data_IF_309155853617
#
_entry.id   IF_309155853617
#
_cell.length_a   1.000
_cell.length_b   1.000
_cell.length_c   1.000
_cell.angle_alpha   90.00
_cell.angle_beta   90.00
_cell.angle_gamma   90.00
#
_symmetry.space_group_name_H-M   'P 1'
#
loop_
_entity.id
_entity.type
_entity.pdbx_description
1 polymer ?
#
# COMPACT_ATOMS: atom_id res chain seq x y z
N UNK A 1 -25.36 -5.22 -22.20
CA UNK A 1 -23.53 -3.75 -22.71
C UNK A 1 -22.47 -4.59 -22.27
N UNK A 2 -21.43 -5.44 -22.97
CA UNK A 2 -20.41 -5.71 -22.10
C UNK A 2 -19.54 -4.72 -21.74
N UNK A 3 -19.11 -4.16 -21.09
CA UNK A 3 -18.15 -2.80 -20.60
C UNK A 3 -16.33 -3.11 -21.16
N UNK A 4 -16.87 -2.88 -22.29
CA UNK A 4 -15.59 -2.89 -23.10
C UNK A 4 -14.09 -2.33 -22.52
N UNK A 5 -13.46 -3.21 -21.80
CA UNK A 5 -12.03 -2.97 -20.78
C UNK A 5 -11.20 -2.72 -22.25
N UNK A 6 -11.50 -0.77 -21.43
CA UNK A 6 -10.25 0.33 -22.20
C UNK A 6 -9.16 -0.23 -22.46
N UNK A 7 -8.54 -0.37 -23.57
CA UNK A 7 -7.10 -0.70 -23.57
C UNK A 7 -5.80 -0.14 -22.54
N UNK A 8 -5.77 -0.59 -21.74
CA UNK A 8 -4.26 -0.47 -20.61
C UNK A 8 -2.55 -0.59 -21.47
N UNK A 9 -2.00 0.77 -20.77
CA UNK A 9 -0.78 1.34 -20.98
C UNK A 9 0.04 0.92 -19.74
N UNK A 10 1.07 0.28 -20.08
CA UNK A 10 1.94 0.36 -19.12
C UNK A 10 3.44 0.65 -19.29
N UNK A 11 3.77 1.95 -18.14
CA UNK A 11 4.92 2.60 -18.64
C UNK A 11 5.88 2.76 -17.22
N UNK A 12 7.40 2.17 -17.76
CA UNK A 12 8.22 2.00 -16.68
C UNK A 12 9.30 2.84 -17.26
N UNK A 13 9.28 3.53 -16.12
CA UNK A 13 10.26 4.73 -15.88
C UNK A 13 11.22 4.00 -14.88
N UNK A 14 13.31 4.07 -15.71
CA UNK A 14 13.94 3.50 -14.79
C UNK A 14 15.72 5.01 -14.30
N UNK A 15 15.43 5.16 -13.69
CA UNK A 15 16.63 6.46 -13.34
C UNK A 15 17.75 5.80 -13.18
N UNK A 16 18.82 6.20 -14.32
CA UNK A 16 20.22 5.80 -13.91
C UNK A 16 20.74 7.16 -13.72
N UNK A 17 22.43 6.90 -13.73
CA UNK A 17 23.09 7.92 -13.51
C UNK A 17 23.64 8.32 -14.82
N UNK A 18 24.24 9.50 -15.04
CA UNK A 18 24.62 9.94 -16.15
C UNK A 18 25.99 9.25 -16.72
N UNK A 19 25.50 9.00 -18.37
CA UNK A 19 26.87 7.59 -18.51
C UNK A 19 26.39 5.68 -18.57
N UNK A 20 25.40 5.92 -17.61
CA UNK A 20 24.66 4.53 -17.77
C UNK A 20 24.03 4.40 -19.07
N UNK A 21 24.16 3.31 -19.46
CA UNK A 21 23.28 2.87 -20.73
C UNK A 21 22.15 1.89 -20.23
N UNK A 22 21.03 1.66 -20.80
CA UNK A 22 19.95 0.55 -20.87
C UNK A 22 19.88 -0.16 -21.77
N UNK A 23 20.04 -1.73 -21.33
CA UNK A 23 20.23 -2.57 -22.04
C UNK A 23 18.81 -3.54 -21.88
N UNK A 24 18.04 -4.10 -22.94
CA UNK A 24 17.21 -4.96 -23.11
C UNK A 24 16.88 -5.91 -23.65
N UNK A 25 16.29 -7.31 -22.78
CA UNK A 25 16.08 -8.88 -23.91
C UNK A 25 14.33 -8.92 -23.71
N UNK A 26 14.37 -8.99 -24.84
CA UNK A 26 12.37 -9.28 -25.25
C UNK A 26 12.41 -10.67 -25.68
N UNK A 27 12.11 -11.33 -25.02
CA UNK A 27 11.70 -12.91 -24.81
C UNK A 27 10.06 -12.99 -25.80
N UNK A 28 9.56 -13.31 -26.71
CA UNK A 28 8.81 -13.53 -27.45
C UNK A 28 8.02 -14.75 -26.90
N UNK A 29 8.05 -15.73 -26.34
CA UNK A 29 7.87 -17.18 -26.41
C UNK A 29 6.89 -17.02 -24.96
N UNK A 30 8.12 -16.16 -23.75
CA UNK A 30 7.16 -15.69 -22.54
C UNK A 30 6.95 -14.61 -22.19
N UNK A 31 6.83 -13.95 -23.08
CA UNK A 31 5.92 -12.70 -23.30
C UNK A 31 7.16 -11.70 -21.66
N UNK A 32 8.55 -11.79 -22.32
CA UNK A 32 9.09 -11.63 -20.71
C UNK A 32 10.07 -10.36 -20.88
N UNK A 33 10.10 -9.21 -20.53
CA UNK A 33 11.08 -8.13 -20.69
C UNK A 33 11.99 -7.88 -19.62
N UNK A 34 13.43 -8.36 -19.98
CA UNK A 34 14.11 -7.73 -18.59
C UNK A 34 14.86 -6.35 -19.34
N UNK A 35 15.01 -5.82 -18.44
CA UNK A 35 15.92 -4.31 -18.42
C UNK A 35 16.96 -4.64 -17.48
N UNK A 36 18.63 -4.03 -17.97
CA UNK A 36 19.00 -3.71 -16.68
C UNK A 36 20.05 -2.22 -17.35
N UNK A 37 20.79 -1.55 -16.49
CA UNK A 37 21.15 -0.35 -15.97
C UNK A 37 22.18 -1.36 -16.28
N UNK A 38 23.14 -0.10 -17.21
CA UNK A 38 24.79 -1.06 -17.26
C UNK A 38 26.08 0.24 -17.29
N UNK A 39 27.35 0.25 -16.54
CA UNK A 39 28.05 1.21 -16.55
C UNK A 39 29.21 0.32 -17.04
N UNK A 40 30.05 1.15 -17.99
CA UNK A 40 31.39 0.43 -18.40
C UNK A 40 31.39 -0.93 -19.16
N UNK A 41 29.85 -1.54 -19.17
CA UNK A 41 30.03 -2.87 -19.79
C UNK A 41 29.18 -3.84 -18.51
N UNK A 42 29.07 -3.48 -17.40
CA UNK A 42 28.91 -3.96 -16.23
C UNK A 42 27.60 -3.53 -15.92
N UNK A 43 27.03 -4.54 -15.52
CA UNK A 43 25.36 -4.38 -14.76
C UNK A 43 25.52 -3.40 -13.60
N UNK A 44 24.67 -2.61 -13.26
CA UNK A 44 23.96 -1.76 -12.22
C UNK A 44 22.96 -1.05 -11.63
N UNK A 45 22.76 -1.07 -10.61
CA UNK A 45 21.96 -0.54 -10.07
C UNK A 45 21.43 0.71 -10.58
N UNK A 46 19.58 0.92 -11.32
CA UNK A 46 19.20 1.49 -11.15
C UNK A 46 19.10 2.58 -9.65
N UNK A 47 18.54 3.95 -10.12
CA UNK A 47 18.57 4.82 -8.88
C UNK A 47 17.07 4.78 -8.21
N UNK A 48 16.22 4.55 -9.20
CA UNK A 48 14.75 3.92 -8.92
C UNK A 48 13.58 3.44 -10.25
N UNK A 49 13.30 2.48 -10.14
CA UNK A 49 12.05 2.20 -11.46
C UNK A 49 10.90 2.15 -10.65
N UNK A 50 10.25 2.77 -11.93
CA UNK A 50 9.05 3.02 -11.15
C UNK A 50 8.15 2.40 -12.55
N UNK A 51 6.74 1.47 -11.68
CA UNK A 51 6.01 0.81 -12.97
C UNK A 51 4.59 1.53 -12.21
N UNK A 52 3.84 1.56 -13.49
CA UNK A 52 2.78 2.59 -13.83
C UNK A 52 1.96 1.63 -14.60
N UNK A 53 0.69 1.21 -14.66
CA UNK A 53 -0.45 1.09 -15.23
C UNK A 53 -1.68 1.92 -15.26
N UNK A 54 -2.10 2.22 -16.62
CA UNK A 54 -2.82 3.33 -16.67
C UNK A 54 -3.83 3.39 -17.85
N UNK A 55 -4.47 4.26 -18.15
CA UNK A 55 -5.52 4.08 -19.41
C UNK A 55 -5.52 4.97 -19.69
N UNK A 56 -5.71 5.88 -20.81
CA UNK A 56 -6.05 7.17 -21.39
C UNK A 56 -7.67 8.15 -20.90
N UNK A 57 -7.89 8.69 -20.37
CA UNK A 57 -9.33 8.98 -20.02
C UNK A 57 -9.52 10.15 -21.08
N UNK A 58 -10.77 10.75 -21.20
CA UNK A 58 -11.13 12.04 -21.84
C UNK A 58 -9.77 13.28 -20.81
N UNK A 59 -8.71 13.65 -21.65
CA UNK A 59 -7.91 14.75 -20.91
C UNK A 59 -7.24 14.69 -19.82
N UNK A 60 -6.94 13.33 -19.31
CA UNK A 60 -6.10 13.23 -18.42
C UNK A 60 -6.09 11.70 -18.55
N UNK A 61 -4.76 11.01 -18.07
CA UNK A 61 -4.63 9.46 -17.88
C UNK A 61 -5.17 9.03 -16.37
N UNK A 62 -5.97 7.58 -16.24
CA UNK A 62 -6.60 7.42 -14.94
C UNK A 62 -5.31 6.23 -14.64
N UNK A 63 -4.99 6.12 -13.77
CA UNK A 63 -3.84 5.26 -12.91
C UNK A 63 -4.84 4.10 -12.21
N UNK A 64 -4.25 3.31 -12.52
CA UNK A 64 -4.22 1.56 -12.34
C UNK A 64 -3.71 1.38 -10.62
N UNK A 65 -2.58 1.36 -10.92
CA UNK A 65 -1.10 0.95 -9.70
C UNK A 65 -0.17 1.52 -10.17
N UNK A 66 1.06 1.71 -9.40
CA UNK A 66 1.81 2.47 -9.26
C UNK A 66 3.00 1.98 -8.18
N UNK A 67 3.89 0.98 -8.75
CA UNK A 67 5.01 0.33 -7.96
C UNK A 67 6.31 1.42 -7.49
N UNK A 68 6.96 1.82 -6.73
CA UNK A 68 8.37 2.23 -7.10
C UNK A 68 9.18 1.31 -6.12
N UNK A 69 10.36 1.01 -7.20
CA UNK A 69 11.20 -0.15 -6.38
C UNK A 69 12.53 1.07 -6.47
N UNK A 70 13.12 0.75 -5.53
CA UNK A 70 14.40 0.93 -4.38
C UNK A 70 15.25 0.73 -5.48
N UNK A 71 17.09 0.95 -4.73
CA UNK A 71 17.83 0.54 -6.08
C UNK A 71 18.11 -1.23 -6.17
N UNK A 72 17.68 -1.66 -7.55
CA UNK A 72 18.18 -3.48 -7.74
C UNK A 72 18.97 -3.02 -9.05
N UNK A 73 19.24 -4.36 -9.41
CA UNK A 73 19.54 -4.54 -10.72
C UNK A 73 18.94 -5.54 -11.04
N UNK A 74 17.68 -6.28 -10.24
CA UNK A 74 16.75 -7.11 -11.38
C UNK A 74 15.20 -7.07 -10.60
N UNK A 75 14.69 -6.20 -11.59
CA UNK A 75 13.17 -6.00 -11.05
C UNK A 75 12.19 -6.44 -12.11
N UNK A 76 10.93 -7.21 -11.63
CA UNK A 76 9.71 -7.64 -12.32
C UNK A 76 8.41 -6.46 -13.10
N UNK A 77 7.96 -6.45 -13.87
CA UNK A 77 6.83 -5.53 -14.35
C UNK A 77 5.23 -6.29 -13.98
N UNK A 78 5.39 -7.26 -13.31
CA UNK A 78 3.90 -8.25 -13.02
C UNK A 78 3.55 -7.91 -11.22
N UNK A 79 2.77 -6.81 -11.18
CA UNK A 79 2.39 -7.07 -9.81
C UNK A 79 2.39 -8.15 -9.13
N UNK A 80 2.24 -9.30 -9.60
CA UNK A 80 1.81 -10.70 -8.25
C UNK A 80 3.33 -10.84 -8.30
N UNK A 81 4.38 -10.87 -9.04
CA UNK A 81 6.05 -11.51 -8.48
C UNK A 81 6.36 -9.98 -7.94
N UNK A 82 6.36 -8.54 -7.91
CA UNK A 82 6.25 -7.88 -7.39
C UNK A 82 6.39 -8.11 -6.07
N UNK A 83 4.94 -8.73 -5.42
CA UNK A 83 4.81 -9.06 -4.30
C UNK A 83 5.57 -10.29 -3.65
N UNK A 84 6.39 -10.92 -4.37
CA UNK A 84 7.24 -11.41 -3.93
C UNK A 84 8.56 -11.39 -3.48
N UNK A 85 8.93 -9.96 -3.74
CA UNK A 85 9.78 -9.60 -3.11
C UNK A 85 10.20 -8.97 -1.76
N UNK A 86 8.87 -8.51 -1.14
CA UNK A 86 8.71 -8.38 0.47
C UNK A 86 7.91 -9.79 1.07
N UNK A 87 8.78 -9.78 2.32
CA UNK A 87 8.38 -10.56 3.43
C UNK A 87 6.63 -10.62 3.58
N UNK A 88 6.00 -9.83 3.98
CA UNK A 88 4.86 -9.10 3.71
C UNK A 88 4.16 -8.36 3.57
N UNK A 89 3.10 -7.90 3.09
CA UNK A 89 2.17 -7.31 2.40
C UNK A 89 0.96 -6.66 2.89
N UNK A 90 0.57 -5.78 3.47
CA UNK A 90 -0.63 -5.36 3.32
C UNK A 90 -1.69 -4.52 2.78
N UNK A 91 -2.72 -4.40 2.23
CA UNK A 91 -3.61 -3.06 2.22
C UNK A 91 -4.25 -2.72 3.24
N UNK A 92 -4.06 -1.39 3.11
CA UNK A 92 -5.33 -0.32 4.46
C UNK A 92 -6.12 0.27 3.65
N UNK A 93 -6.88 0.59 4.24
CA UNK A 93 -8.15 1.89 3.78
C UNK A 93 -8.88 2.56 5.11
N UNK A 94 -9.30 3.58 4.67
CA UNK A 94 -9.47 4.05 5.95
C UNK A 94 -10.77 5.13 5.70
N UNK A 95 -12.25 4.48 6.21
CA UNK A 95 -13.85 5.00 6.24
C UNK A 95 -13.87 5.67 7.39
N UNK A 96 -14.48 7.20 7.10
CA UNK A 96 -14.56 8.26 7.57
C UNK A 96 -16.04 8.46 7.67
N UNK A 97 -16.91 8.47 8.90
CA UNK A 97 -18.08 8.89 9.08
C UNK A 97 -18.56 9.51 10.25
N UNK A 98 -19.65 10.08 10.25
CA UNK A 98 -20.63 10.73 11.32
C UNK A 98 -20.66 9.30 12.42
N UNK A 99 -20.94 9.46 13.68
CA UNK A 99 -20.71 8.62 14.72
C UNK A 99 -20.90 8.89 16.05
N UNK A 100 -21.46 8.53 17.04
CA UNK A 100 -21.65 8.87 18.26
C UNK A 100 -21.33 10.09 18.89
N UNK A 101 -21.90 11.32 17.93
CA UNK A 101 -21.62 12.85 17.99
C UNK A 101 -20.70 13.47 17.60
N UNK A 102 -19.43 12.63 16.81
CA UNK A 102 -18.23 12.71 16.50
C UNK A 102 -18.14 12.51 15.35
N UNK A 103 -16.83 12.43 14.60
CA UNK A 103 -16.55 11.63 13.74
C UNK A 103 -15.97 10.38 13.96
N UNK A 104 -16.18 8.85 13.37
CA UNK A 104 -15.61 8.04 13.79
C UNK A 104 -14.99 7.86 12.14
N UNK A 105 -13.46 7.03 12.47
CA UNK A 105 -12.87 6.54 11.68
C UNK A 105 -11.95 5.48 12.04
N UNK A 106 -12.61 4.15 11.09
CA UNK A 106 -11.99 2.79 10.52
C UNK A 106 -11.26 2.58 9.59
N UNK A 107 -10.08 2.16 10.35
CA UNK A 107 -9.03 1.29 9.37
C UNK A 107 -9.11 0.00 8.99
N UNK A 108 -9.88 -0.33 8.07
CA UNK A 108 -9.92 -1.71 7.58
C UNK A 108 -8.06 -2.36 7.05
N UNK A 109 -7.48 -3.36 7.68
CA UNK A 109 -6.40 -4.48 6.74
C UNK A 109 -6.46 -5.66 6.61
N UNK A 110 -6.04 -5.88 5.26
CA UNK A 110 -6.00 -7.59 4.47
C UNK A 110 -4.42 -7.42 4.43
N UNK A 111 -4.14 -9.02 4.60
CA UNK A 111 -3.40 -9.37 4.24
C UNK A 111 -2.96 -9.66 3.10
N UNK A 112 -2.18 -9.49 2.33
CA UNK A 112 -2.03 -10.23 0.86
C UNK A 112 -0.65 -11.08 0.97
N UNK A 113 -0.73 -12.77 0.32
CA UNK A 113 -0.16 -13.51 0.14
C UNK A 113 1.10 -13.27 -0.86
N UNK A 114 2.74 -13.39 -0.55
CA UNK A 114 3.63 -12.71 -1.37
C UNK A 114 4.24 -14.32 -2.15
N UNK A 115 3.48 -15.42 -1.89
CA UNK A 115 4.10 -16.99 -2.86
C UNK A 115 3.34 -16.98 -4.00
N UNK A 116 2.37 -15.98 -4.46
CA UNK A 116 1.57 -15.85 -5.94
C UNK A 116 0.30 -16.94 -5.49
N UNK A 117 -0.01 -16.86 -4.13
CA UNK A 117 -1.07 -17.63 -4.26
C UNK A 117 -2.50 -17.16 -4.24
N UNK A 118 -2.23 -15.67 -4.23
CA UNK A 118 -3.22 -14.83 -4.48
C UNK A 118 -4.54 -14.37 -3.54
N UNK A 119 -4.03 -15.01 -2.41
CA UNK A 119 -4.80 -14.98 -0.75
C UNK A 119 -4.77 -13.68 -0.32
N UNK A 120 -6.29 -13.07 -0.42
CA UNK A 120 -6.25 -11.87 0.55
C UNK A 120 -7.03 -12.50 1.64
N UNK A 121 -7.08 -11.98 2.94
CA UNK A 121 -7.48 -12.27 4.33
C UNK A 121 -7.47 -10.85 4.98
N UNK A 122 -8.39 -10.63 5.77
CA UNK A 122 -8.67 -9.71 6.83
C UNK A 122 -8.06 -10.04 7.92
N UNK A 123 -6.58 -9.54 8.15
CA UNK A 123 -6.49 -9.48 9.79
C UNK A 123 -6.81 -8.69 10.81
N UNK A 124 -6.56 -7.11 10.57
CA UNK A 124 -6.64 -6.13 11.86
C UNK A 124 -8.21 -5.23 11.18
N UNK A 125 -8.90 -4.05 12.12
CA UNK A 125 -9.48 -2.99 11.97
C UNK A 125 -8.99 -2.31 13.25
N UNK A 126 -8.82 -0.98 12.80
CA UNK A 126 -8.83 0.21 14.13
C UNK A 126 -9.89 1.47 13.96
N UNK A 127 -9.48 1.72 15.05
CA UNK A 127 -10.78 2.41 15.78
C UNK A 127 -10.00 3.50 16.39
N UNK A 128 -10.78 4.67 15.95
CA UNK A 128 -9.84 6.19 16.12
C UNK A 128 -10.97 7.19 16.17
N UNK A 129 -11.02 8.15 16.92
CA UNK A 129 -11.99 9.25 16.58
C UNK A 129 -11.44 10.42 15.97
N UNK A 130 -11.63 11.61 15.57
CA UNK A 130 -11.11 13.13 14.91
C UNK A 130 -9.55 13.54 15.22
N UNK A 131 -9.22 13.27 13.84
CA UNK A 131 -7.73 13.65 13.62
C UNK A 131 -7.47 14.85 13.40
N UNK A 132 -6.55 15.85 13.92
CA UNK A 132 -6.31 17.10 12.97
C UNK A 132 -5.66 17.10 11.98
N UNK A 133 -4.86 15.67 11.70
CA UNK A 133 -4.34 15.94 10.69
C UNK A 133 -5.64 14.74 9.49
N UNK A 134 -4.89 14.24 8.34
CA UNK A 134 -5.60 13.58 7.30
C UNK A 134 -5.84 12.11 8.00
N UNK A 135 -7.21 11.22 8.19
CA UNK A 135 -7.59 10.06 9.08
C UNK A 135 -6.85 8.69 8.38
N UNK A 136 -6.58 8.89 6.82
CA UNK A 136 -6.22 8.42 6.24
C UNK A 136 -4.62 8.04 6.41
N UNK A 137 -4.05 9.10 6.60
CA UNK A 137 -2.15 8.99 6.59
C UNK A 137 -2.32 8.56 8.51
N UNK A 138 -3.29 8.89 9.38
CA UNK A 138 -3.04 9.20 10.78
C UNK A 138 -2.94 6.95 10.42
N UNK A 139 -3.99 6.73 10.23
CA UNK A 139 -4.56 5.06 10.17
C UNK A 139 -3.34 4.21 9.61
N UNK A 140 -2.65 4.92 8.44
CA UNK A 140 -1.25 4.13 8.09
C UNK A 140 -0.36 4.09 8.98
N UNK A 141 -0.10 5.05 9.28
CA UNK A 141 1.39 5.81 10.54
C UNK A 141 0.60 4.51 11.81
N UNK A 142 -0.31 4.59 12.41
CA UNK A 142 -0.89 3.93 13.61
C UNK A 142 -0.78 2.06 13.31
N UNK A 143 -0.91 1.88 11.89
CA UNK A 143 -1.17 0.14 11.74
C UNK A 143 0.53 0.11 11.57
N UNK A 144 1.32 0.93 10.99
CA UNK A 144 3.01 0.31 10.67
C UNK A 144 3.72 0.59 12.61
N UNK A 145 2.79 1.88 13.48
CA UNK A 145 3.27 1.24 14.88
C UNK A 145 2.85 -0.20 15.69
N UNK A 146 1.81 -0.70 15.41
CA UNK A 146 1.37 -2.14 15.15
C UNK A 146 2.41 -2.70 14.91
N UNK A 147 2.71 -2.98 13.38
CA UNK A 147 3.75 -4.10 12.98
C UNK A 147 4.73 -4.27 13.81
N UNK A 148 5.77 -2.40 13.81
CA UNK A 148 7.17 -2.28 14.61
C UNK A 148 6.74 -2.42 15.88
N UNK A 149 5.61 -2.42 16.68
CA UNK A 149 5.74 -2.73 18.27
C UNK A 149 5.49 -5.06 18.00
N UNK A 150 5.68 -5.15 17.38
CA UNK A 150 5.44 -6.69 17.44
C UNK A 150 6.60 -7.30 17.50
N UNK A 151 6.98 -8.57 18.16
CA UNK A 151 7.82 -9.22 18.65
C UNK A 151 8.24 -10.06 17.14
N UNK A 152 7.69 -10.17 16.41
CA UNK A 152 8.20 -11.08 15.07
C UNK A 152 8.44 -9.91 14.18
N UNK A 153 8.32 -8.47 14.16
CA UNK A 153 9.00 -7.75 13.44
C UNK A 153 10.75 -8.16 12.92
N UNK A 154 10.71 -8.09 11.94
CA UNK A 154 12.46 -7.77 11.78
C UNK A 154 12.50 -6.98 10.56
N UNK A 155 13.57 -5.78 11.09
CA UNK A 155 14.30 -4.71 10.33
C UNK A 155 14.88 -5.15 8.93
N UNK A 156 15.12 -6.35 9.11
CA UNK A 156 16.14 -7.35 7.53
C UNK A 156 15.19 -7.52 6.51
N UNK A 157 13.55 -7.98 7.25
CA UNK A 157 12.86 -7.55 5.83
C UNK A 157 12.26 -6.21 5.56
N UNK A 158 11.56 -6.66 4.11
CA UNK A 158 11.12 -5.75 3.52
C UNK A 158 9.30 -6.19 3.57
N UNK A 159 8.61 -4.77 4.04
CA UNK A 159 7.90 -4.73 3.84
C UNK A 159 6.74 -4.33 3.10
N UNK A 160 5.59 -3.90 2.65
CA UNK A 160 4.62 -3.12 1.68
C UNK A 160 3.39 -2.69 2.53
N UNK A 161 3.01 -1.71 2.05
CA UNK A 161 1.77 -1.44 2.40
C UNK A 161 0.53 -0.60 1.24
N UNK A 162 -0.10 -0.84 0.51
CA UNK A 162 -0.98 -1.02 -0.47
C UNK A 162 -2.26 -0.35 -0.22
N UNK A 163 -1.90 1.18 -0.54
CA UNK A 163 -2.75 2.35 -0.11
C UNK A 163 -3.81 2.70 -1.55
N UNK A 164 -4.96 3.76 -1.27
CA UNK A 164 -5.52 4.94 -2.69
C UNK A 164 -5.47 5.83 -2.66
N UNK A 165 -4.63 6.62 -1.39
CA UNK A 165 -4.63 8.10 -1.34
C UNK A 165 -3.47 8.54 -1.32
N UNK A 166 -2.97 9.90 -1.41
CA UNK A 166 -2.07 10.61 -1.86
C UNK A 166 -0.91 9.84 -2.62
N UNK A 167 -1.40 9.77 -3.46
CA UNK A 167 -0.61 9.37 -5.32
C UNK A 167 0.33 10.42 -5.64
N UNK A 168 0.28 11.52 -5.80
CA UNK A 168 1.36 12.58 -5.70
C UNK A 168 2.39 12.81 -4.86
N UNK A 169 2.15 12.39 -3.73
CA UNK A 169 3.34 12.46 -2.44
C UNK A 169 3.36 10.93 -2.10
N UNK A 170 3.21 9.90 -2.49
CA UNK A 170 3.69 8.70 -2.19
C UNK A 170 5.16 8.51 -2.87
N UNK A 171 5.97 9.41 -3.70
CA UNK A 171 7.53 9.02 -4.28
C UNK A 171 8.35 9.89 -2.85
N UNK A 172 7.72 11.22 -2.61
CA UNK A 172 8.40 11.57 -1.17
C UNK A 172 8.40 10.94 0.02
N UNK A 173 7.10 10.23 -0.19
CA UNK A 173 7.13 8.98 1.16
C UNK A 173 8.28 8.14 1.13
N UNK A 174 8.27 7.28 -0.02
CA UNK A 174 8.94 6.19 -0.43
C UNK A 174 10.14 6.42 -0.01
N UNK A 175 10.63 7.78 -0.36
CA UNK A 175 11.87 8.25 -0.41
C UNK A 175 12.29 8.84 1.03
N UNK A 176 11.45 9.24 2.02
CA UNK A 176 11.44 9.35 3.32
C UNK A 176 12.03 11.21 3.50
N UNK A 177 11.37 11.55 2.25
CA UNK A 177 11.84 13.28 1.98
C UNK A 177 10.72 14.43 2.63
N UNK A 178 9.14 13.67 2.68
CA UNK A 178 8.43 14.11 3.75
C UNK A 178 7.52 13.13 4.74
N UNK A 179 7.51 13.36 5.89
CA UNK A 179 6.74 12.44 6.58
C UNK A 179 5.03 11.75 6.55
N UNK A 180 4.67 10.95 6.60
CA UNK A 180 3.63 10.40 6.23
C UNK A 180 2.85 11.21 7.30
N UNK A 181 2.75 11.45 8.89
CA UNK A 181 2.00 12.18 9.31
C UNK A 181 2.55 13.00 10.35
N UNK A 182 2.02 13.79 10.71
CA UNK A 182 3.29 14.71 11.74
C UNK A 182 4.30 14.53 11.41
N UNK A 183 5.76 14.10 12.83
CA UNK A 183 6.69 14.01 12.44
C UNK A 183 7.50 12.66 12.12
N UNK A 184 6.19 11.75 11.18
CA UNK A 184 6.47 10.26 11.42
C UNK A 184 6.69 10.04 9.94
N UNK A 185 7.98 9.39 9.35
CA UNK A 185 8.21 9.35 8.60
C UNK A 185 8.43 7.80 8.15
N UNK A 186 8.53 7.29 6.61
CA UNK A 186 8.33 5.88 6.44
C UNK A 186 9.63 4.95 7.01
N UNK A 187 9.61 4.19 7.57
CA UNK A 187 10.21 3.10 8.02
C UNK A 187 11.59 2.35 6.90
N UNK A 188 12.71 2.68 6.86
CA UNK A 188 13.89 2.44 5.84
C UNK A 188 13.08 0.95 4.75
N UNK A 189 13.09 0.07 5.71
CA UNK A 189 12.41 -1.26 5.60
C UNK A 189 10.56 -1.29 4.60
N UNK A 190 9.82 -0.33 5.11
CA UNK A 190 8.70 -0.47 4.20
C UNK A 190 8.66 0.17 2.58
N UNK A 191 7.75 0.00 1.70
CA UNK A 191 7.11 0.59 0.45
C UNK A 191 5.52 0.94 0.59
N UNK A 192 5.27 2.08 0.21
CA UNK A 192 3.97 2.36 -0.33
C UNK A 192 4.06 1.72 -1.62
N UNK A 193 2.65 0.76 -2.16
CA UNK A 193 2.42 0.86 -3.22
C UNK A 193 1.30 1.47 -3.27
N UNK A 194 0.58 2.12 -4.03
CA UNK A 194 -0.66 2.83 -5.02
C UNK A 194 -1.61 2.11 -6.03
N UNK A 195 -3.04 1.47 -5.37
CA UNK A 195 -3.85 0.87 -6.63
C UNK A 195 -5.00 1.32 -5.94
N UNK A 196 -6.27 1.65 -7.05
CA UNK A 196 -7.19 2.08 -6.82
C UNK A 196 -8.31 0.87 -6.69
N UNK A 197 -9.52 1.35 -5.77
CA UNK A 197 -10.12 0.49 -5.32
C UNK A 197 -11.27 -0.11 -6.62
N UNK A 198 -11.02 1.25 -7.25
CA UNK A 198 -12.48 1.40 -8.80
C UNK A 198 -12.57 0.38 -9.54
N UNK A 199 -11.09 -0.75 -9.65
CA UNK A 199 -11.64 -1.77 -11.22
C UNK A 199 -10.78 -3.03 -10.26
N UNK A 200 -11.63 -4.19 -10.13
CA UNK A 200 -10.77 -5.47 -9.16
C UNK A 200 -9.78 -6.08 -10.64
N UNK A 201 -8.86 -5.63 -11.33
CA UNK A 201 -8.34 -6.07 -12.45
C UNK A 201 -6.63 -6.65 -11.72
N UNK A 202 -6.54 -6.14 -10.63
CA UNK A 202 -5.22 -7.04 -10.09
C UNK A 202 -5.45 -7.50 -8.44
N UNK A 203 -4.39 -8.33 -8.08
CA UNK A 203 -4.78 -8.53 -6.59
C UNK A 203 -4.56 -7.08 -5.87
N UNK A 204 -3.60 -6.53 -5.80
CA UNK A 204 -3.36 -4.84 -5.16
C UNK A 204 -4.66 -4.58 -5.03
N UNK A 205 -5.94 -4.04 -6.25
CA UNK A 205 -7.08 -3.60 -5.75
C UNK A 205 -8.32 -4.41 -5.21
N UNK A 206 -8.18 -5.84 -5.42
CA UNK A 206 -8.50 -6.68 -4.68
C UNK A 206 -8.71 -6.74 -3.23
N UNK A 207 -7.35 -6.72 -2.94
CA UNK A 207 -7.09 -6.17 -1.39
C UNK A 207 -7.16 -4.93 -1.10
N UNK A 208 -7.34 -3.76 -1.51
CA UNK A 208 -8.06 -2.50 -1.14
C UNK A 208 -9.57 -2.88 -1.09
N UNK A 209 -10.23 -3.59 -1.74
CA UNK A 209 -11.94 -4.03 -1.67
C UNK A 209 -11.80 -4.43 -0.43
N UNK A 210 -11.38 -5.33 -0.18
CA UNK A 210 -11.12 -6.26 1.09
C UNK A 210 -10.83 -5.31 2.24
N UNK A 211 -10.11 -4.35 2.69
CA UNK A 211 -9.90 -3.57 3.47
C UNK A 211 -11.13 -2.48 3.41
N UNK A 212 -11.74 -1.53 2.66
CA UNK A 212 -12.62 -1.09 2.65
C UNK A 212 -13.76 -1.75 3.63
N UNK A 213 -14.26 -2.80 2.60
CA UNK A 213 -15.38 -3.76 2.79
C UNK A 213 -15.50 -4.48 4.28
N UNK A 214 -13.92 -4.11 5.11
CA UNK A 214 -13.78 -4.13 6.16
C UNK A 214 -14.00 -3.50 7.53
N UNK A 215 -13.39 -2.19 6.90
CA UNK A 215 -13.80 -0.75 7.30
C UNK A 215 -15.41 -0.55 7.99
N UNK A 216 -15.76 -0.88 6.55
CA UNK A 216 -17.10 -0.29 6.61
C UNK A 216 -17.94 -1.31 7.37
N UNK A 217 -17.72 -2.80 7.17
CA UNK A 217 -18.62 -3.74 8.38
C UNK A 217 -18.12 -3.69 9.77
N UNK A 218 -17.21 -3.28 10.08
CA UNK A 218 -16.80 -3.36 11.60
C UNK A 218 -17.53 -1.74 12.10
N UNK A 219 -17.23 -1.08 11.28
CA UNK A 219 -17.72 0.79 11.40
C UNK A 219 -18.92 0.62 11.68
N UNK A 220 -20.27 -0.57 10.97
CA UNK A 220 -21.66 -0.66 11.30
C UNK A 220 -21.83 -1.52 12.38
N UNK A 221 -20.86 -2.61 12.70
CA UNK A 221 -20.68 -3.16 13.90
C UNK A 221 -20.86 -2.52 15.44
N UNK A 222 -19.85 -1.78 14.94
CA UNK A 222 -19.70 -0.92 16.38
C UNK A 222 -20.47 -0.08 16.63
N UNK A 223 -20.94 0.42 15.79
CA UNK A 223 -22.25 1.79 15.58
C UNK A 223 -23.27 1.66 16.55
N UNK A 224 -23.26 -0.17 16.59
CA UNK A 224 -24.88 -0.98 17.26
C UNK A 224 -24.47 -0.62 18.77
N UNK A 225 -23.66 -0.88 19.38
CA UNK A 225 -23.14 -0.33 20.81
C UNK A 225 -22.67 0.81 21.40
N UNK A 226 -23.72 1.84 22.07
CA UNK A 226 -23.44 2.73 22.81
C UNK A 226 -21.76 2.66 23.40
N UNK A 227 -21.40 1.75 24.17
CA UNK A 227 -20.05 1.35 25.37
C UNK A 227 -19.02 1.86 24.22
N UNK A 228 -18.91 1.47 22.47
CA UNK A 228 -17.92 1.69 21.53
C UNK A 228 -17.72 3.37 21.41
N UNK A 229 -18.21 4.53 21.93
CA UNK A 229 -17.74 5.40 21.95
C UNK A 229 -16.62 6.34 21.96
N UNK A 230 -16.26 5.26 23.29
CA UNK A 230 -14.78 5.81 23.91
C UNK A 230 -13.93 5.55 22.39
N UNK A 231 -13.98 4.46 21.83
CA UNK A 231 -12.97 4.46 20.53
C UNK A 231 -12.53 5.66 19.63
N UNK A 232 -13.81 6.79 19.77
CA UNK A 232 -13.96 7.34 18.81
C UNK A 232 -13.86 8.75 19.41
N UNK A 233 -13.12 8.91 20.69
CA UNK A 233 -13.38 10.24 20.84
C UNK A 233 -12.40 11.17 20.01
N UNK A 234 -12.30 12.41 20.29
CA UNK A 234 -11.32 13.50 19.43
C UNK A 234 -9.85 12.85 19.60
N UNK A 235 -8.74 13.04 19.26
CA UNK A 235 -7.39 12.54 19.24
C UNK A 235 -6.99 14.49 19.77
N UNK A 236 -6.88 14.23 20.95
CA UNK A 236 -6.15 15.21 21.46
C UNK A 236 -4.37 15.65 21.31
N UNK A 237 -3.61 14.37 21.11
CA UNK A 237 -2.49 14.01 21.07
C UNK A 237 -1.81 12.71 19.66
N UNK A 238 -1.65 13.48 18.59
CA UNK A 238 -2.01 12.24 17.86
C UNK A 238 -0.91 11.80 17.69
N UNK A 239 0.63 12.35 18.45
CA UNK A 239 1.71 11.52 18.63
C UNK A 239 1.54 10.66 19.65
N UNK A 240 0.91 10.64 20.90
CA UNK A 240 0.75 9.23 21.82
C UNK A 240 -0.47 8.55 21.96
N UNK A 241 -1.21 9.01 20.90
CA UNK A 241 -2.60 8.32 21.61
C UNK A 241 -2.34 6.98 21.26
N UNK A 242 -2.78 6.11 21.80
CA UNK A 242 -2.79 4.72 21.04
C UNK A 242 -4.32 4.15 20.50
N UNK A 243 -4.43 3.67 18.93
CA UNK A 243 -5.50 3.48 18.54
C UNK A 243 -6.13 2.31 19.28
N UNK A 244 -7.50 1.50 19.11
CA UNK A 244 -8.11 0.60 19.81
C UNK A 244 -7.78 -0.22 18.50
N UNK A 245 -7.62 -1.71 18.54
CA UNK A 245 -7.13 -2.46 17.58
C UNK A 245 -7.99 -3.90 18.05
N UNK A 246 -8.90 -4.51 16.27
CA UNK A 246 -9.44 -5.51 16.69
C UNK A 246 -8.81 -6.27 15.50
N UNK A 247 -8.38 -7.47 16.56
CA UNK A 247 -7.32 -8.75 15.22
C UNK A 247 -8.65 -9.73 15.36
N UNK A 248 -8.67 -9.98 13.62
CA UNK A 248 -10.11 -10.81 13.15
C UNK A 248 -9.50 -12.20 13.23
N UNK A 249 -8.30 -12.63 12.91
CA UNK A 249 -7.99 -14.14 12.47
C UNK A 249 -6.99 -14.26 13.73
N UNK A 250 -7.01 -15.33 14.32
CA UNK A 250 -6.21 -16.03 15.47
C UNK A 250 -4.87 -16.42 15.08
N UNK A 251 -4.75 -17.05 14.16
CA UNK A 251 -4.00 -17.65 13.04
C UNK A 251 -3.16 -17.45 12.12
N UNK A 252 -3.53 -15.96 12.08
CA UNK A 252 -2.90 -14.65 10.97
C UNK A 252 -1.83 -13.74 12.43
N UNK A 253 -2.50 -14.37 13.66
CA UNK A 253 -1.26 -13.77 14.72
C UNK A 253 -0.14 -14.37 14.48
N UNK A 254 0.56 -15.07 13.31
CA UNK A 254 1.96 -14.95 13.20
C UNK A 254 2.43 -14.58 12.08
N UNK A 255 1.75 -13.71 11.83
CA UNK A 255 1.59 -12.77 10.35
C UNK A 255 1.75 -11.75 10.44
N UNK A 256 1.75 -11.19 11.91
CA UNK A 256 1.52 -9.42 11.81
C UNK A 256 3.43 -9.48 12.77
#
# INVERSE_FOLDING_TARGET
>A
MSDERKPRKMEIRIAVDAGDSLQGTWDQETQFLKIRAMRDGEPVSARGITETTFYEGTGRRKFIHETMFGKSSDFTVDPDETLRLYHQVWAVDTNSKPGFGGIMNVTGVSVVATDGSNVIAPVAVLFFGRTAGKAELYGWRRFIDVVLSNPRYDAGHRYALIVDAEYSNLADFNQRRRPIHGDFYLPDNFTLIYATADKPDSILNRALRASDAMATKYRERVLKLPRNAAYFADIVDEETHQVAVGLIQPEYRGRF
#
